data_IF_007923805782
#
_entry.id   IF_007923805782
#
_cell.length_a   1.000
_cell.length_b   1.000
_cell.length_c   1.000
_cell.angle_alpha   90.00
_cell.angle_beta   90.00
_cell.angle_gamma   90.00
#
_symmetry.space_group_name_H-M   'P 1'
#
loop_
_entity.id
_entity.type
_entity.pdbx_description
1 polymer ?
#
# COMPACT_ATOMS: atom_id res chain seq x y z
N UNK A 1 -9.58 -21.86 3.63
CA UNK A 1 -10.27 -22.19 2.63
C UNK A 1 -10.33 -20.46 1.98
N UNK A 2 -9.78 -20.84 0.80
CA UNK A 2 -9.20 -19.56 0.02
C UNK A 2 -10.29 -18.68 -0.38
N UNK A 3 -10.56 -17.38 0.00
CA UNK A 3 -11.40 -16.79 -0.45
C UNK A 3 -10.92 -15.95 -1.80
N UNK A 4 -11.55 -16.88 -2.88
CA UNK A 4 -11.60 -16.20 -4.46
C UNK A 4 -12.01 -14.72 -4.47
N UNK A 5 -10.46 -14.15 -5.07
CA UNK A 5 -10.54 -12.79 -5.47
C UNK A 5 -11.92 -12.76 -6.09
N UNK A 6 -12.22 -11.69 -6.26
CA UNK A 6 -13.28 -11.21 -7.87
C UNK A 6 -12.49 -10.69 -8.42
N UNK A 7 -12.55 -10.60 -9.79
CA UNK A 7 -11.74 -9.88 -10.78
C UNK A 7 -12.79 -8.92 -11.06
N UNK A 8 -13.42 -8.23 -10.11
CA UNK A 8 -14.43 -6.82 -9.94
C UNK A 8 -13.09 -5.83 -9.55
N UNK A 9 -12.79 -4.55 -10.40
CA UNK A 9 -12.31 -3.53 -10.29
C UNK A 9 -12.87 -2.95 -9.09
N UNK A 10 -12.39 -2.43 -7.62
CA UNK A 10 -12.31 -1.17 -6.99
C UNK A 10 -13.23 -0.40 -7.42
N UNK A 11 -13.98 0.71 -7.29
CA UNK A 11 -14.58 1.49 -7.94
C UNK A 11 -14.00 2.61 -6.85
N UNK A 12 -13.64 3.98 -7.91
CA UNK A 12 -13.66 5.58 -7.14
C UNK A 12 -14.63 5.79 -5.90
N UNK A 13 -15.60 4.89 -5.87
CA UNK A 13 -16.43 5.59 -5.03
C UNK A 13 -16.04 4.91 -3.74
N UNK A 14 -15.78 3.60 -3.62
CA UNK A 14 -15.76 2.71 -2.70
C UNK A 14 -13.92 3.25 -2.24
N UNK A 15 -13.09 4.12 -2.59
CA UNK A 15 -12.16 4.54 -2.57
C UNK A 15 -12.09 5.86 -1.74
N UNK A 16 -13.14 6.91 -2.27
CA UNK A 16 -13.47 7.60 -1.84
C UNK A 16 -14.00 8.57 -0.17
N UNK A 17 -13.05 7.43 0.48
CA UNK A 17 -13.63 7.42 2.01
C UNK A 17 -12.49 7.95 3.18
N UNK A 18 -12.63 8.15 3.98
CA UNK A 18 -11.62 8.16 5.00
C UNK A 18 -10.21 7.45 4.69
N UNK A 19 -9.16 7.71 4.52
CA UNK A 19 -7.73 6.75 4.71
C UNK A 19 -7.82 5.71 5.51
N UNK A 20 -8.41 5.81 6.96
CA UNK A 20 -8.63 4.97 8.17
C UNK A 20 -9.03 3.66 7.02
N UNK A 21 -10.85 4.45 6.84
CA UNK A 21 -11.69 3.29 6.27
C UNK A 21 -11.57 2.33 4.88
N UNK A 22 -10.27 3.50 4.27
CA UNK A 22 -10.15 2.71 3.14
C UNK A 22 -8.99 1.83 3.45
N UNK A 23 -7.90 1.90 4.11
CA UNK A 23 -6.58 0.98 4.68
C UNK A 23 -7.76 -0.53 5.31
N UNK A 24 -8.91 -0.24 5.76
CA UNK A 24 -9.36 -1.33 6.47
C UNK A 24 -9.84 -2.19 5.50
N UNK A 25 -10.79 -1.51 4.38
CA UNK A 25 -11.34 -2.36 3.35
C UNK A 25 -10.01 -2.69 2.29
N UNK A 26 -9.26 -2.26 2.22
CA UNK A 26 -7.99 -2.52 0.80
C UNK A 26 -7.15 -4.12 1.48
N UNK A 27 -7.58 -4.26 2.69
CA UNK A 27 -7.21 -5.61 3.54
C UNK A 27 -7.55 -6.33 2.53
N UNK A 28 -6.80 -8.05 2.22
CA UNK A 28 -7.44 -8.86 1.04
C UNK A 28 -8.21 -8.50 -0.13
N UNK A 29 -7.75 -6.85 -0.55
CA UNK A 29 -7.72 -6.80 -1.76
C UNK A 29 -6.68 -7.29 -2.74
N UNK A 30 -6.40 -7.33 -4.02
CA UNK A 30 -5.55 -7.86 -4.95
C UNK A 30 -5.12 -6.87 -5.94
N UNK A 31 -4.06 -6.54 -5.45
CA UNK A 31 -3.56 -5.16 -6.26
C UNK A 31 -2.98 -6.65 -7.11
N UNK A 32 -2.64 -6.13 -8.63
CA UNK A 32 -2.48 -6.83 -10.36
C UNK A 32 -1.55 -5.98 -10.62
N UNK A 33 -0.41 -5.98 -11.30
CA UNK A 33 0.29 -5.41 -12.32
C UNK A 33 0.52 -6.02 -13.18
N UNK A 34 0.07 -5.11 -14.76
CA UNK A 34 0.66 -6.10 -16.01
C UNK A 34 1.82 -5.42 -16.77
N UNK A 35 2.85 -5.64 -16.87
CA UNK A 35 3.70 -5.38 -17.56
C UNK A 35 4.56 -6.60 -18.55
N UNK A 36 5.30 -6.04 -19.80
CA UNK A 36 5.81 -6.89 -20.71
C UNK A 36 6.15 -7.96 -20.15
N UNK A 37 7.02 -7.58 -19.15
CA UNK A 37 7.64 -9.65 -18.56
C UNK A 37 6.16 -10.36 -18.21
N UNK A 38 5.09 -10.38 -17.97
CA UNK A 38 4.20 -10.25 -17.32
C UNK A 38 3.49 -9.61 -15.96
N UNK A 39 2.14 -10.71 -15.46
CA UNK A 39 1.69 -10.22 -14.91
C UNK A 39 1.91 -10.33 -13.39
N UNK A 40 1.66 -9.68 -12.00
CA UNK A 40 2.36 -10.46 -10.66
C UNK A 40 0.90 -9.77 -10.19
N UNK A 41 0.12 -10.38 -9.45
CA UNK A 41 -0.68 -10.17 -8.51
C UNK A 41 -1.00 -10.76 -6.56
N UNK A 42 -0.73 -9.41 -5.92
CA UNK A 42 -0.65 -9.01 -4.46
C UNK A 42 -1.84 -9.11 -3.92
N UNK A 43 -1.73 -10.02 -2.99
CA UNK A 43 -3.00 -9.85 -2.23
C UNK A 43 -2.52 -8.99 -0.59
N UNK A 44 -3.39 -7.42 -0.66
CA UNK A 44 -2.77 -6.92 0.57
C UNK A 44 -2.96 -7.65 1.65
N UNK A 45 -1.79 -7.53 2.87
CA UNK A 45 -2.23 -7.87 4.03
C UNK A 45 -1.47 -6.72 5.18
N UNK A 46 -1.16 -5.80 5.27
CA UNK A 46 -0.59 -4.86 5.58
C UNK A 46 -0.50 -3.28 4.96
N UNK A 47 -1.10 -2.37 5.77
CA UNK A 47 -1.12 -1.08 4.72
C UNK A 47 -1.32 0.05 6.43
N UNK A 48 -0.63 0.95 5.58
CA UNK A 48 -1.02 2.63 6.60
C UNK A 48 -1.73 3.53 6.13
N UNK A 49 -2.35 4.37 7.10
CA UNK A 49 -3.32 5.54 6.74
C UNK A 49 -2.09 6.49 6.75
N UNK A 50 -2.69 7.63 6.01
CA UNK A 50 -2.47 8.98 6.11
C UNK A 50 -3.42 9.82 5.52
N UNK A 51 -4.06 11.03 6.50
CA UNK A 51 -4.70 11.21 6.85
C UNK A 51 -4.52 12.82 6.30
N UNK A 52 -3.22 13.07 5.05
CA UNK A 52 -2.71 14.17 4.63
C UNK A 52 -2.93 15.53 5.38
N UNK A 53 -3.79 16.76 5.49
CA UNK A 53 -3.48 17.76 6.26
C UNK A 53 -3.49 17.75 7.98
N UNK A 54 -4.15 16.92 8.03
CA UNK A 54 -4.24 17.01 9.41
C UNK A 54 -3.45 15.70 10.48
N UNK A 55 -2.07 15.32 9.33
CA UNK A 55 -1.58 14.06 9.92
C UNK A 55 -0.33 14.10 9.83
N UNK A 56 0.84 15.08 10.69
CA UNK A 56 1.89 15.49 10.96
C UNK A 56 3.27 14.55 9.98
N UNK A 57 2.53 12.71 10.44
CA UNK A 57 3.71 11.85 9.18
C UNK A 57 3.62 11.75 7.74
N UNK A 58 1.99 12.42 7.24
CA UNK A 58 1.66 12.22 5.88
C UNK A 58 2.84 13.61 5.18
N UNK A 59 2.77 13.25 3.73
CA UNK A 59 3.38 14.05 3.07
C UNK A 59 3.05 15.42 2.39
N UNK A 60 1.37 15.36 2.77
CA UNK A 60 0.69 16.34 2.61
C UNK A 60 0.24 17.28 3.72
N UNK A 61 1.14 16.98 5.07
CA UNK A 61 0.41 17.90 5.96
C UNK A 61 1.22 19.04 5.84
N UNK A 62 2.15 19.83 5.22
CA UNK A 62 2.64 20.98 4.87
C UNK A 62 1.95 21.36 3.92
N UNK A 63 1.05 20.93 2.86
CA UNK A 63 0.36 21.28 1.45
C UNK A 63 1.21 20.58 0.26
N UNK A 64 0.55 21.28 -0.61
CA UNK A 64 0.81 20.85 -2.16
C UNK A 64 2.61 20.77 -2.73
N UNK A 65 2.60 20.01 -3.07
CA UNK A 65 4.38 20.06 -3.69
C UNK A 65 4.01 19.29 -5.09
N UNK A 66 4.90 19.56 -6.07
CA UNK A 66 4.93 18.56 -7.27
C UNK A 66 5.11 17.04 -6.85
N UNK A 67 6.04 17.09 -5.76
CA UNK A 67 6.10 15.36 -5.71
C UNK A 67 4.53 14.58 -4.60
N UNK A 68 3.96 15.38 -4.40
CA UNK A 68 2.79 14.86 -3.70
C UNK A 68 1.63 14.88 -4.48
N UNK A 69 1.38 16.07 -5.38
CA UNK A 69 0.25 16.59 -6.46
C UNK A 69 -0.73 15.10 -6.35
N UNK A 70 -0.07 14.11 -6.81
CA UNK A 70 -0.92 13.47 -7.05
C UNK A 70 -1.71 12.73 -5.70
N UNK A 71 -1.61 12.78 -4.65
CA UNK A 71 -2.14 13.01 -3.26
C UNK A 71 -3.13 13.71 -3.09
N UNK A 72 -3.31 15.03 -3.82
CA UNK A 72 -4.58 15.86 -4.06
C UNK A 72 -5.59 15.34 -5.20
N UNK A 73 -5.43 14.81 -6.12
CA UNK A 73 -6.00 13.83 -7.05
C UNK A 73 -7.06 13.31 -6.52
N UNK A 74 -7.97 12.40 -7.94
CA UNK A 74 -9.22 11.65 -7.43
C UNK A 74 -8.55 10.41 -6.89
N UNK A 75 -9.34 9.91 -5.88
CA UNK A 75 -9.83 8.44 -4.98
C UNK A 75 -8.81 7.69 -6.25
N UNK A 76 -8.15 6.53 -5.91
CA UNK A 76 -7.67 5.66 -6.82
C UNK A 76 -6.37 6.02 -7.85
N UNK A 77 -6.22 7.33 -7.70
CA UNK A 77 -4.82 7.26 -8.31
C UNK A 77 -3.64 6.83 -7.47
N UNK A 78 -3.13 5.65 -8.14
CA UNK A 78 -1.30 5.29 -7.39
C UNK A 78 -0.55 6.70 -7.24
N UNK A 79 -0.42 7.15 -6.13
CA UNK A 79 0.56 7.72 -5.38
C UNK A 79 2.12 7.01 -5.72
N UNK A 80 2.97 6.97 -6.44
CA UNK A 80 4.62 6.25 -6.57
C UNK A 80 5.65 7.10 -6.14
N UNK A 81 6.39 7.23 -5.09
CA UNK A 81 7.86 7.94 -4.86
C UNK A 81 8.82 7.17 -4.49
N UNK A 82 9.61 7.62 -4.79
CA UNK A 82 11.44 7.33 -4.55
C UNK A 82 12.07 7.38 -2.95
N UNK A 83 12.23 6.65 -2.56
CA UNK A 83 13.10 6.91 -1.10
C UNK A 83 14.60 6.11 -0.65
N UNK A 84 15.12 6.36 0.03
CA UNK A 84 16.46 6.16 0.34
C UNK A 84 17.25 6.01 -1.10
N UNK A 85 17.29 6.78 -1.94
CA UNK A 85 17.86 6.82 -3.46
C UNK A 85 17.96 5.16 -4.06
N UNK A 86 17.10 4.35 -3.44
CA UNK A 86 16.84 2.99 -3.99
C UNK A 86 15.60 2.35 -4.39
N UNK A 87 14.65 2.38 -3.74
CA UNK A 87 13.56 2.37 -3.72
C UNK A 87 12.66 2.51 -3.90
N UNK A 88 11.38 2.43 -4.11
CA UNK A 88 9.85 2.98 -4.55
C UNK A 88 9.36 2.96 -3.44
N UNK A 89 8.33 3.36 -2.70
CA UNK A 89 6.77 3.22 -2.21
C UNK A 89 5.46 3.44 -3.36
N UNK A 90 4.16 2.75 -2.76
CA UNK A 90 3.02 3.04 -3.55
C UNK A 90 2.21 3.59 -2.48
N UNK A 91 1.16 3.90 -2.89
CA UNK A 91 -0.11 4.62 -1.98
C UNK A 91 -1.25 4.73 -2.84
N UNK A 92 -2.43 4.16 -2.88
CA UNK A 92 -3.94 4.50 -3.19
C UNK A 92 -4.58 5.61 -2.95
N UNK A 93 -4.35 6.60 -3.56
CA UNK A 93 -5.52 8.30 -3.11
C UNK A 93 -6.66 7.92 -2.71
N UNK A 94 -6.89 8.15 -1.74
CA UNK A 94 -8.54 8.42 -0.79
C UNK A 94 -9.07 9.84 -0.96
N UNK A 95 -10.08 9.63 -0.35
CA UNK A 95 -11.03 10.89 -0.21
C UNK A 95 -11.82 11.44 -1.80
N UNK A 96 -11.84 12.73 -1.73
CA UNK A 96 -12.42 13.25 -3.03
C UNK A 96 -11.39 14.27 -3.66
N UNK A 97 -11.36 14.55 -4.81
CA UNK A 97 -10.39 15.45 -5.61
C UNK A 97 -10.23 16.75 -4.70
N UNK A 98 -8.61 17.29 -4.72
CA UNK A 98 -8.51 18.39 -4.10
C UNK A 98 -8.35 18.30 -2.66
N UNK A 99 -8.68 16.87 -2.09
CA UNK A 99 -8.35 16.80 -0.25
C UNK A 99 -7.68 15.64 -0.38
N UNK A 100 -6.22 15.79 0.48
CA UNK A 100 -5.42 14.87 0.31
C UNK A 100 -5.55 13.90 1.41
N UNK A 101 -5.58 12.29 1.17
CA UNK A 101 -5.36 10.99 1.73
C UNK A 101 -5.39 10.46 1.33
N UNK A 102 -3.79 9.04 1.60
CA UNK A 102 -3.99 7.75 1.08
C UNK A 102 -3.74 6.92 2.17
N UNK A 103 -3.49 5.72 1.18
CA UNK A 103 -3.03 4.08 2.26
C UNK A 103 -1.86 3.95 1.13
N UNK A 104 -0.63 4.15 2.06
CA UNK A 104 0.63 3.19 1.87
C UNK A 104 0.10 1.78 1.81
N UNK A 105 0.72 0.92 0.34
CA UNK A 105 0.37 -0.52 0.75
C UNK A 105 2.15 -1.38 1.17
N UNK A 106 1.88 -1.51 2.31
CA UNK A 106 3.06 -2.11 2.63
C UNK A 106 3.51 -3.90 2.58
N UNK A 107 2.39 -4.51 2.70
CA UNK A 107 2.87 -6.08 2.52
C UNK A 107 1.81 -6.66 2.10
N UNK A 108 2.38 -8.01 1.39
CA UNK A 108 1.47 -8.78 0.67
C UNK A 108 1.97 -9.82 0.10
N UNK A 109 1.07 -10.61 -0.10
CA UNK A 109 1.05 -12.57 -0.52
C UNK A 109 0.76 -12.40 -2.10
N UNK A 110 1.87 -12.59 -2.75
CA UNK A 110 1.91 -13.26 -3.87
C UNK A 110 0.65 -14.47 -4.35
N UNK A 111 -0.37 -14.18 -5.30
CA UNK A 111 -1.45 -14.69 -5.45
C UNK A 111 -1.40 -15.09 -6.97
N UNK A 112 -0.60 -14.57 -7.56
CA UNK A 112 -0.54 -15.17 -9.30
C UNK A 112 0.99 -14.33 -9.46
N UNK A 113 2.01 -15.02 -10.56
CA UNK A 113 3.04 -14.51 -11.11
C UNK A 113 4.31 -14.50 -10.06
N UNK A 114 4.41 -15.63 -9.35
CA UNK A 114 5.05 -15.85 -8.23
C UNK A 114 6.44 -16.46 -8.72
N UNK A 115 6.52 -16.66 -10.16
CA UNK A 115 8.34 -16.99 -10.37
C UNK A 115 8.76 -15.34 -10.99
N UNK A 116 7.83 -14.94 -11.94
CA UNK A 116 8.40 -13.59 -12.28
C UNK A 116 8.80 -12.61 -10.84
N UNK A 117 7.78 -12.69 -9.92
CA UNK A 117 7.65 -11.94 -8.53
C UNK A 117 9.33 -12.70 -7.99
N UNK A 118 9.74 -14.15 -8.00
CA UNK A 118 10.69 -14.38 -7.45
C UNK A 118 11.88 -13.46 -7.97
N UNK A 119 11.90 -13.87 -9.48
CA UNK A 119 13.45 -13.28 -10.36
C UNK A 119 13.51 -11.86 -9.85
N UNK A 120 12.02 -10.66 -9.98
CA UNK A 120 12.31 -9.61 -9.09
C UNK A 120 12.76 -9.55 -7.89
N UNK A 121 12.65 -10.41 -6.96
CA UNK A 121 12.94 -10.62 -5.42
C UNK A 121 14.04 -11.59 -5.74
N UNK A 122 15.19 -12.05 -6.20
CA UNK A 122 15.83 -12.92 -5.63
C UNK A 122 17.04 -13.29 -4.04
N UNK A 123 16.34 -12.33 -2.98
CA UNK A 123 17.34 -12.37 -2.47
C UNK A 123 16.06 -12.82 -1.51
N UNK A 124 14.61 -13.09 -1.64
CA UNK A 124 13.94 -13.52 -0.52
C UNK A 124 14.07 -15.20 -0.45
N UNK A 125 14.08 -15.60 0.65
CA UNK A 125 14.32 -17.40 0.87
C UNK A 125 13.07 -17.88 0.91
N UNK A 126 12.08 -17.18 1.04
CA UNK A 126 10.41 -17.99 1.01
C UNK A 126 9.63 -17.34 -0.12
N UNK A 127 8.35 -17.27 -0.37
CA UNK A 127 7.51 -17.02 -0.91
C UNK A 127 6.63 -15.53 -0.18
N UNK A 128 6.68 -16.15 1.35
CA UNK A 128 6.00 -14.78 2.42
C UNK A 128 7.02 -13.98 2.06
N UNK A 129 8.35 -13.69 1.46
CA UNK A 129 9.68 -12.80 2.03
C UNK A 129 9.39 -11.79 0.49
N UNK A 130 8.82 -12.43 -0.58
CA UNK A 130 8.98 -11.24 -1.65
C UNK A 130 7.93 -9.52 -1.83
N UNK A 131 6.96 -9.76 -1.26
CA UNK A 131 6.31 -8.75 -0.68
C UNK A 131 6.46 -8.42 0.92
N UNK A 132 7.26 -8.67 1.24
CA UNK A 132 7.08 -8.48 2.89
C UNK A 132 8.03 -6.55 3.40
N UNK A 133 6.75 -5.92 3.00
CA UNK A 133 7.67 -4.79 3.06
C UNK A 133 7.30 -3.46 1.92
N UNK A 134 7.21 -2.29 2.13
CA UNK A 134 6.64 -1.63 1.12
C UNK A 134 7.45 -1.31 -0.46
N UNK A 135 8.49 -1.45 0.03
CA UNK A 135 9.45 -1.10 -1.06
C UNK A 135 9.85 -2.69 -2.06
N UNK A 136 9.37 -3.61 -1.05
CA UNK A 136 9.55 -5.07 -1.34
C UNK A 136 8.12 -5.65 -2.66
N UNK A 137 6.94 -4.69 -1.67
CA UNK A 137 5.52 -5.17 -2.79
C UNK A 137 6.01 -4.09 -4.22
N UNK A 138 6.89 -3.18 -4.13
CA UNK A 138 6.64 -2.39 -5.00
C UNK A 138 7.70 -3.13 -6.36
N UNK A 139 8.89 -4.08 -5.71
CA UNK A 139 9.25 -4.26 -7.13
C UNK A 139 9.27 -5.46 -7.12
N UNK A 140 8.33 -6.51 -6.29
CA UNK A 140 7.61 -7.67 -6.64
C UNK A 140 6.66 -7.36 -8.38
N UNK A 141 5.90 -6.21 -7.63
CA UNK A 141 4.79 -5.96 -9.16
C UNK A 141 5.15 -5.46 -9.81
N UNK A 142 6.84 -4.70 -10.03
CA UNK A 142 7.51 -4.15 -11.03
C UNK A 142 7.21 -2.22 -11.15
N UNK A 143 6.69 -1.84 -10.32
CA UNK A 143 6.01 -0.35 -9.81
C UNK A 143 7.17 0.36 -9.97
N UNK A 144 7.50 1.26 -10.36
CA UNK A 144 8.76 2.13 -10.49
C UNK A 144 7.84 3.76 -11.12
N UNK A 145 8.84 4.69 -11.23
CA UNK A 145 8.05 6.59 -11.40
C UNK A 145 7.53 6.45 -12.56
N UNK A 146 7.10 5.93 -13.66
CA UNK A 146 6.13 5.98 -14.89
C UNK A 146 4.78 5.46 -14.39
N UNK A 147 4.50 4.88 -13.13
CA UNK A 147 3.50 4.31 -12.63
C UNK A 147 2.41 5.46 -11.44
N UNK A 148 3.34 6.27 -11.50
CA UNK A 148 2.95 7.31 -10.69
C UNK A 148 1.69 8.30 -11.83
N UNK A 149 0.78 8.39 -10.89
CA UNK A 149 -0.56 8.69 -11.36
C UNK A 149 -1.88 8.07 -12.50
N UNK A 150 -1.10 6.33 -12.19
CA UNK A 150 -1.96 6.01 -12.84
C UNK A 150 -3.40 5.45 -11.48
N UNK A 151 -4.22 5.70 -12.69
CA UNK A 151 -5.89 5.01 -12.46
C UNK A 151 -6.01 3.66 -12.10
N UNK A 152 -6.07 3.24 -10.72
CA UNK A 152 -6.42 2.01 -10.29
C UNK A 152 -7.77 1.27 -10.56
N UNK A 153 -8.92 2.25 -10.46
CA UNK A 153 -9.96 2.09 -10.85
C UNK A 153 -10.64 1.68 -12.47
N UNK A 154 -9.35 2.25 -13.47
CA UNK A 154 -9.62 2.22 -14.82
C UNK A 154 -9.38 0.42 -15.32
N UNK A 155 -10.70 -0.53 -15.63
CA UNK A 155 -10.66 -1.32 -16.06
C UNK A 155 -9.60 -1.93 -16.83
N UNK A 156 -9.34 -1.42 -17.73
CA UNK A 156 -7.52 -1.10 -18.72
C UNK A 156 -6.04 -0.56 -18.14
N UNK A 157 -6.43 -0.55 -17.42
CA UNK A 157 -5.09 0.16 -16.31
C UNK A 157 -4.14 -0.39 -16.21
N UNK A 158 -2.73 -0.47 -16.41
CA UNK A 158 -1.60 -1.68 -16.62
C UNK A 158 -1.67 -2.15 -14.83
N UNK A 159 -2.16 -0.95 -14.08
CA UNK A 159 -2.05 -1.41 -12.09
C UNK A 159 -3.97 -1.66 -12.22
N UNK A 160 -4.09 -2.27 -11.20
CA UNK A 160 -5.66 -2.68 -10.73
C UNK A 160 -5.46 -2.98 -9.49
N UNK A 161 -6.70 -2.72 -8.46
CA UNK A 161 -7.02 -2.97 -7.38
C UNK A 161 -8.37 -3.56 -7.95
N UNK A 162 -8.16 -4.79 -6.90
CA UNK A 162 -9.36 -6.19 -7.42
C UNK A 162 -9.73 -6.31 -6.05
N UNK A 163 -11.37 -5.86 -6.05
CA UNK A 163 -12.03 -6.45 -4.73
C UNK A 163 -11.93 -7.43 -3.98
N UNK A 164 -11.96 -7.63 -2.81
CA UNK A 164 -12.35 -8.85 -2.03
C UNK A 164 -13.28 -9.00 -1.00
N UNK A 165 -14.23 -9.66 -0.84
CA UNK A 165 -14.79 -9.55 0.56
C UNK A 165 -14.23 -9.05 1.39
N UNK A 166 -14.65 -8.19 2.36
CA UNK A 166 -14.29 -7.52 3.38
C UNK A 166 -13.98 -8.70 4.69
N UNK A 167 -12.60 -8.57 4.72
CA UNK A 167 -12.09 -9.58 6.40
C UNK A 167 -12.85 -9.39 7.30
N UNK A 168 -13.20 -10.10 8.49
CA UNK A 168 -13.71 -10.18 9.71
C UNK A 168 -12.54 -9.78 10.30
N UNK A 169 -13.56 -8.30 11.28
CA UNK A 169 -12.92 -7.22 11.97
C UNK A 169 -11.84 -7.77 13.03
N UNK A 170 -12.36 -9.44 13.69
CA UNK A 170 -11.33 -9.80 14.40
C UNK A 170 -9.88 -10.28 13.70
N UNK A 171 -10.21 -10.62 12.42
CA UNK A 171 -8.44 -10.65 11.87
C UNK A 171 -7.74 -9.89 11.44
N UNK A 172 -8.10 -8.69 11.74
CA UNK A 172 -7.33 -7.19 11.48
C UNK A 172 -7.10 -6.83 12.90
N UNK A 173 -5.85 -6.25 12.95
CA UNK A 173 -4.75 -5.84 13.78
C UNK A 173 -4.44 -4.12 13.01
N UNK A 174 -4.18 -3.72 14.77
CA UNK A 174 -4.14 -1.84 14.35
C UNK A 174 -3.06 -1.98 15.72
N UNK A 175 -2.13 -0.84 14.62
CA UNK A 175 -1.44 -0.31 15.55
C UNK A 175 0.07 0.74 15.14
N UNK A 176 0.75 1.16 15.34
CA UNK A 176 2.08 2.25 14.89
C UNK A 176 2.67 2.08 14.05
N UNK A 177 2.49 2.86 12.74
CA UNK A 177 3.02 3.32 11.71
C UNK A 177 4.29 2.50 11.84
N UNK A 178 4.91 2.12 11.03
CA UNK A 178 6.64 1.83 10.62
C UNK A 178 6.94 2.95 10.46
N UNK A 179 8.27 3.07 11.16
CA UNK A 179 9.52 4.03 10.35
C UNK A 179 8.78 5.98 10.60
N UNK A 180 7.63 5.95 10.94
CA UNK A 180 7.27 7.44 11.22
C UNK A 180 8.17 8.08 12.68
N UNK A 181 8.68 9.34 12.29
CA UNK A 181 9.83 10.21 13.42
C UNK A 181 8.18 11.23 13.93
N UNK A 182 7.01 11.35 13.97
CA UNK A 182 6.20 12.02 14.17
C UNK A 182 4.75 11.31 15.00
N UNK A 183 3.80 11.77 15.24
CA UNK A 183 2.56 10.63 15.23
C UNK A 183 2.97 9.46 15.69
N UNK A 184 3.98 9.15 16.57
CA UNK A 184 4.38 7.29 17.24
C UNK A 184 3.57 6.76 17.12
N UNK A 185 2.41 7.35 17.86
CA UNK A 185 2.24 6.11 18.59
C UNK A 185 0.33 5.86 18.02
N UNK A 186 0.40 6.76 16.78
CA UNK A 186 -1.37 6.71 16.12
C UNK A 186 -1.49 5.43 15.32
N UNK A 187 -2.39 4.66 15.86
CA UNK A 187 -2.85 3.49 15.45
C UNK A 187 -3.42 3.60 13.93
N UNK A 188 -2.81 4.29 12.97
CA UNK A 188 -3.28 3.93 11.28
C UNK A 188 -1.92 3.26 10.83
N UNK A 189 -1.63 1.85 11.08
CA UNK A 189 -1.09 0.20 10.71
C UNK A 189 -2.44 -0.48 10.65
N UNK A 190 -2.52 -1.01 9.25
CA UNK A 190 -3.17 -2.26 9.77
C UNK A 190 -2.98 -3.29 8.98
N UNK A 191 -2.43 -4.70 10.08
CA UNK A 191 -2.74 -6.08 9.26
C UNK A 191 -3.63 -7.03 9.31
N UNK A 192 -3.39 -8.29 8.60
CA UNK A 192 -4.21 -9.43 8.78
C UNK A 192 -3.27 -10.08 9.80
N UNK A 193 -3.88 -10.79 10.83
CA UNK A 193 -3.43 -11.58 12.25
C UNK A 193 -2.58 -12.80 10.92
N UNK A 194 -1.83 -13.18 11.87
CA UNK A 194 -1.31 -14.64 11.84
C UNK A 194 -0.44 -14.29 10.31
N UNK A 195 -0.78 -13.66 9.12
CA UNK A 195 -0.13 -13.97 7.66
C UNK A 195 1.49 -13.40 7.97
N UNK A 196 2.55 -14.41 7.65
CA UNK A 196 3.93 -14.41 7.60
C UNK A 196 4.30 -13.32 6.70
N UNK A 197 3.56 -12.51 5.97
CA UNK A 197 3.99 -11.71 4.75
C UNK A 197 3.66 -10.04 5.42
N UNK A 198 2.86 -10.32 6.78
CA UNK A 198 3.66 -8.95 7.29
C UNK A 198 4.65 -8.55 7.66
N UNK A 199 5.56 -7.67 7.46
CA UNK A 199 6.49 -6.36 7.62
C UNK A 199 6.77 -6.65 9.24
N UNK A 200 7.78 -6.30 9.46
CA UNK A 200 8.87 -6.49 10.80
C UNK A 200 8.21 -4.79 11.22
N UNK A 201 7.68 -4.91 12.52
CA UNK A 201 7.89 -3.31 12.85
C UNK A 201 8.76 -2.49 13.27
N UNK A 202 9.26 -1.54 12.92
CA UNK A 202 10.56 -0.72 13.34
C UNK A 202 10.32 0.76 13.96
N UNK A 203 9.92 1.20 15.18
CA UNK A 203 10.13 2.74 15.35
C UNK A 203 10.58 3.45 14.69
N UNK A 204 10.08 4.89 14.23
CA UNK A 204 10.81 5.68 13.77
C UNK A 204 11.43 6.66 14.55
N UNK A 205 12.20 7.49 14.58
CA UNK A 205 12.80 8.62 14.77
C UNK A 205 14.40 8.17 15.48
N UNK A 206 14.83 9.29 16.21
CA UNK A 206 16.18 8.29 17.00
C UNK A 206 15.89 7.70 18.27
N UNK A 207 15.84 6.96 18.81
CA UNK A 207 16.57 6.32 19.83
C UNK A 207 16.87 7.43 21.33
N UNK A 208 16.35 8.07 22.08
CA UNK A 208 16.40 8.50 22.91
C UNK A 208 17.24 8.08 23.84
N UNK A 209 18.40 7.89 23.90
CA UNK A 209 19.24 7.03 24.57
C UNK A 209 19.22 7.60 26.15
N UNK A 210 18.84 6.86 27.22
CA UNK A 210 18.53 7.54 28.45
C UNK A 210 20.04 7.83 28.91
N UNK A 211 20.67 9.11 28.99
CA UNK A 211 21.90 9.70 29.92
C UNK A 211 20.67 9.91 31.59
#
# INVERSE_FOLDING_TARGET
MGGTGTDRVLTRAELAVDPVVAAQRLLGCVLESRTDEGTVAIRLVEVEAYRGGDDPASHCYRGRTPRNDVMFGPAGHLYVYFVYGMHFCANIVSLTDGVPGAVLLRAGEVVSGVELARLRRPTARRDAELAKGPARLTTALGLHRPHNGVDLTDPDSPVRVLAADPLPADTIQAGPRVGVAVAMDVPWRFWVDGSPAVSGYRRGGKARTRT
#
